data_IF_566659440851
#
_entry.id   IF_566659440851
#
_cell.length_a   1.000
_cell.length_b   1.000
_cell.length_c   1.000
_cell.angle_alpha   90.00
_cell.angle_beta   90.00
_cell.angle_gamma   90.00
#
_symmetry.space_group_name_H-M   'P 1'
#
loop_
_entity.id
_entity.type
_entity.pdbx_description
1 polymer ?
#
# COMPACT_ATOMS: atom_id res chain seq x y z
N UNK A 1 2.32 2.66 -12.07
CA UNK A 1 3.26 2.31 -10.99
C UNK A 1 3.20 0.93 -10.06
N UNK A 2 4.12 -0.16 -10.02
CA UNK A 2 4.10 -1.05 -9.42
C UNK A 2 5.14 -0.87 -7.75
N UNK A 3 4.64 -1.76 -7.46
CA UNK A 3 5.31 -1.96 -6.28
C UNK A 3 5.61 -3.56 -5.82
N UNK A 4 6.29 -4.18 -4.76
CA UNK A 4 6.32 -5.19 -3.79
C UNK A 4 6.23 -5.15 -2.10
N UNK A 5 5.04 -5.39 -1.69
CA UNK A 5 4.46 -5.23 -0.67
C UNK A 5 5.08 -6.54 0.23
N UNK A 6 5.88 -6.73 1.05
CA UNK A 6 6.87 -7.34 1.85
C UNK A 6 6.17 -7.34 3.70
N UNK A 7 5.53 -8.20 4.10
CA UNK A 7 4.90 -8.25 5.47
C UNK A 7 6.02 -9.41 6.26
N UNK A 8 6.54 -8.45 6.99
CA UNK A 8 7.66 -9.22 8.30
C UNK A 8 7.10 -9.23 9.60
N UNK A 9 7.21 -10.54 10.11
CA UNK A 9 6.44 -10.50 11.57
C UNK A 9 7.81 -10.62 12.46
N UNK A 10 8.64 -10.15 13.05
CA UNK A 10 9.22 -9.86 13.52
C UNK A 10 9.73 -11.05 15.10
N UNK A 11 8.61 -10.85 16.15
CA UNK A 11 8.40 -11.61 17.22
C UNK A 11 7.59 -13.02 16.78
N UNK A 12 7.99 -14.04 17.43
CA UNK A 12 7.59 -15.77 16.86
C UNK A 12 6.28 -15.74 17.90
N UNK A 13 6.20 -15.04 19.27
CA UNK A 13 5.35 -15.70 20.20
C UNK A 13 4.04 -14.81 19.43
N UNK A 14 4.13 -13.46 19.05
CA UNK A 14 2.96 -12.94 17.96
C UNK A 14 2.46 -13.28 16.59
N UNK A 15 3.39 -14.23 16.02
CA UNK A 15 3.44 -14.67 14.60
C UNK A 15 2.03 -15.76 14.10
N UNK A 16 1.28 -15.64 14.98
CA UNK A 16 0.33 -16.70 14.28
C UNK A 16 -0.96 -15.76 14.82
N UNK A 17 -0.97 -14.51 15.59
CA UNK A 17 -1.69 -13.57 15.80
C UNK A 17 -1.87 -12.75 14.80
N UNK A 18 -0.75 -11.89 14.08
CA UNK A 18 -0.68 -11.13 12.99
C UNK A 18 -0.59 -11.69 11.61
N UNK A 19 -0.37 -13.33 11.77
CA UNK A 19 -0.65 -13.71 10.33
C UNK A 19 -2.30 -13.85 10.04
N UNK A 20 -3.23 -14.20 11.04
CA UNK A 20 -4.71 -14.37 11.33
C UNK A 20 -4.89 -13.14 10.93
N UNK A 21 -4.43 -11.72 11.45
CA UNK A 21 -4.73 -10.77 11.15
C UNK A 21 -4.39 -9.86 9.95
N UNK A 22 -3.91 -10.46 8.93
CA UNK A 22 -3.66 -9.62 7.85
C UNK A 22 -4.05 -10.63 6.76
N UNK A 23 -4.72 -12.06 6.94
CA UNK A 23 -5.23 -12.56 6.01
C UNK A 23 -6.67 -11.72 4.95
N UNK A 24 -6.02 -11.63 4.19
CA UNK A 24 -6.94 -11.09 2.85
C UNK A 24 -6.60 -9.16 3.34
N UNK A 25 -5.70 -9.03 3.46
CA UNK A 25 -5.34 -7.89 3.20
C UNK A 25 -4.69 -7.40 1.74
N UNK A 26 -4.54 -8.26 1.25
CA UNK A 26 -4.49 -8.39 -0.96
C UNK A 26 -5.69 -8.14 -1.09
N UNK A 27 -7.01 -8.01 -0.27
CA UNK A 27 -8.09 -7.92 -1.02
C UNK A 27 -8.67 -6.48 -0.61
N UNK A 28 -9.52 -6.12 -1.54
CA UNK A 28 -10.59 -4.94 -1.97
C UNK A 28 -9.64 -3.54 -0.92
N UNK A 29 -10.19 -2.31 -0.92
CA UNK A 29 -9.98 -1.02 -0.23
C UNK A 29 -8.95 -1.45 1.07
N UNK A 30 -7.46 -1.80 1.32
CA UNK A 30 -6.51 -1.86 2.40
C UNK A 30 -5.32 -1.03 2.42
N UNK A 31 -4.85 -0.91 1.47
CA UNK A 31 -3.81 -0.45 1.15
C UNK A 31 -4.45 0.73 0.06
N UNK A 32 -4.04 2.14 0.47
CA UNK A 32 -3.67 3.29 -0.24
C UNK A 32 -3.15 4.18 -0.47
N UNK A 33 -2.77 5.06 -1.29
CA UNK A 33 -2.11 6.00 -1.29
C UNK A 33 -3.05 7.03 -1.26
N UNK A 34 -3.00 8.30 -0.63
CA UNK A 34 -3.77 9.36 -0.40
C UNK A 34 -2.75 10.77 -0.73
N UNK A 35 -3.25 11.16 -0.81
CA UNK A 35 -2.67 12.55 -2.41
C UNK A 35 -4.04 13.55 -2.24
N UNK A 36 -4.22 14.70 -2.59
CA UNK A 36 -4.62 15.87 -3.07
C UNK A 36 -6.87 15.86 -2.62
N UNK A 37 -6.66 14.75 -1.14
CA UNK A 37 -7.78 14.61 -0.74
C UNK A 37 -8.45 13.19 -1.67
N UNK A 38 -7.73 12.18 -2.35
CA UNK A 38 -7.85 11.40 -3.06
C UNK A 38 -7.76 10.36 -2.84
N UNK A 39 -7.77 8.97 -2.87
CA UNK A 39 -7.17 7.61 -2.19
C UNK A 39 -7.55 7.12 -3.88
N UNK A 40 -5.51 6.32 -3.66
CA UNK A 40 -5.60 5.00 -4.81
C UNK A 40 -5.01 4.11 -4.25
N UNK A 41 -5.88 2.97 -4.58
CA UNK A 41 -6.06 1.22 -3.64
C UNK A 41 -5.43 0.69 -4.48
N UNK A 42 -4.24 0.07 -3.56
CA UNK A 42 -3.41 -1.30 -4.30
C UNK A 42 -4.15 -2.17 -5.00
N UNK A 43 -4.18 -2.45 -6.92
CA UNK A 43 -4.60 -3.80 -6.95
C UNK A 43 -3.46 -4.82 -6.91
N UNK A 44 -4.01 -5.52 -6.28
CA UNK A 44 -2.58 -6.77 -5.86
C UNK A 44 -2.88 -7.73 -7.04
N UNK A 45 -1.52 -8.34 -7.65
CA UNK A 45 -1.59 -9.01 -8.77
C UNK A 45 -1.12 -10.30 -8.24
N UNK A 46 -2.51 -11.30 -8.01
CA UNK A 46 -2.53 -12.91 -7.92
C UNK A 46 -3.38 -12.62 -6.78
N UNK A 47 -4.51 -12.85 -6.69
CA UNK A 47 -5.49 -12.96 -5.21
C UNK A 47 -5.46 -14.69 -5.54
N UNK A 48 -4.21 -14.88 -4.98
CA UNK A 48 -4.08 -16.55 -4.75
C UNK A 48 -3.85 -16.90 -3.22
N UNK A 49 -4.13 -16.01 -2.08
CA UNK A 49 -4.67 -16.15 -0.89
C UNK A 49 -6.03 -16.96 -0.94
N UNK A 50 -5.72 -18.49 -1.20
CA UNK A 50 -6.54 -19.33 -0.64
C UNK A 50 -6.98 -19.01 0.47
N UNK A 51 -8.41 -19.49 1.00
CA UNK A 51 -8.76 -19.08 2.11
C UNK A 51 -8.04 -19.83 3.40
N UNK A 52 -6.94 -19.54 3.58
CA UNK A 52 -6.07 -20.52 4.53
C UNK A 52 -4.39 -20.16 4.78
N UNK A 53 -3.90 -19.44 3.60
CA UNK A 53 -2.35 -18.95 3.75
C UNK A 53 -2.31 -17.58 3.44
N UNK A 54 -1.61 -16.78 3.77
CA UNK A 54 -1.42 -15.30 3.58
C UNK A 54 0.06 -15.05 2.82
N UNK A 55 0.35 -14.94 2.24
CA UNK A 55 1.85 -14.68 1.04
C UNK A 55 2.47 -13.57 1.93
N UNK A 56 3.82 -13.58 2.47
CA UNK A 56 5.19 -13.07 2.77
C UNK A 56 5.10 -11.40 1.76
N UNK A 57 4.82 -11.89 0.47
CA UNK A 57 5.26 -11.20 -0.77
C UNK A 57 4.33 -11.31 -1.90
N UNK A 58 3.49 -9.69 -1.86
CA UNK A 58 2.53 -9.39 -2.54
C UNK A 58 3.16 -8.40 -3.85
N UNK A 59 2.91 -8.74 -5.31
CA UNK A 59 2.67 -7.15 -5.99
C UNK A 59 1.49 -6.35 -5.92
N UNK A 60 1.62 -4.92 -5.99
CA UNK A 60 0.49 -4.17 -6.17
C UNK A 60 0.78 -3.44 -6.57
N UNK A 61 -0.11 -2.67 -7.44
CA UNK A 61 -0.14 -1.48 -8.66
C UNK A 61 -1.22 -0.36 -8.07
N UNK A 62 -0.52 0.45 -8.31
CA UNK A 62 -1.42 1.59 -7.62
C UNK A 62 -1.51 2.39 -9.16
N UNK A 63 -3.10 2.96 -9.26
CA UNK A 63 -3.58 4.04 -10.51
C UNK A 63 -3.86 5.25 -10.07
N UNK A 64 -3.13 6.49 -9.48
CA UNK A 64 -2.93 7.71 -9.19
C UNK A 64 -3.88 8.58 -10.33
N UNK A 65 -4.81 9.03 -10.21
CA UNK A 65 -5.71 10.15 -10.97
C UNK A 65 -4.26 11.04 -11.39
N UNK A 66 -4.94 11.86 -12.60
CA UNK A 66 -4.26 12.96 -12.73
C UNK A 66 -4.01 14.05 -11.56
N UNK A 67 -5.53 14.85 -11.29
CA UNK A 67 -4.70 15.20 -9.87
C UNK A 67 -4.57 14.71 -8.78
N UNK A 68 -4.28 13.71 -8.35
CA UNK A 68 -3.58 12.85 -7.47
C UNK A 68 -2.10 12.87 -7.60
N UNK A 69 -0.81 12.75 -9.39
CA UNK A 69 -0.33 13.31 -9.54
C UNK A 69 0.11 14.51 -9.55
N UNK A 70 -0.93 15.41 -9.97
CA UNK A 70 -0.13 16.74 -9.63
C UNK A 70 0.16 17.03 -7.99
N UNK A 71 -1.06 16.41 -7.35
CA UNK A 71 -0.55 16.22 -5.83
C UNK A 71 0.62 15.66 -4.99
N UNK A 72 0.99 14.71 -6.01
CA UNK A 72 2.20 13.92 -5.35
C UNK A 72 2.95 14.89 -5.71
N UNK A 73 3.46 15.74 -7.20
CA UNK A 73 4.58 16.78 -7.40
C UNK A 73 4.37 17.90 -6.66
N UNK A 74 3.15 18.33 -5.82
CA UNK A 74 3.46 19.47 -4.90
C UNK A 74 4.25 19.33 -3.43
N UNK A 75 5.35 19.31 -3.15
CA UNK A 75 6.18 19.08 -1.45
C UNK A 75 5.34 19.93 -0.40
N UNK A 76 4.50 20.93 -0.82
CA UNK A 76 3.83 20.87 0.31
C UNK A 76 2.71 20.45 0.95
N UNK A 77 2.05 19.87 0.11
CA UNK A 77 1.36 18.77 0.63
C UNK A 77 1.72 17.18 0.89
N UNK A 78 1.04 16.65 1.70
CA UNK A 78 1.57 15.41 2.58
C UNK A 78 0.79 14.20 1.25
N UNK A 79 1.57 13.68 0.93
CA UNK A 79 0.84 11.98 0.05
C UNK A 79 1.31 11.20 1.45
N UNK A 80 0.37 10.24 1.55
CA UNK A 80 0.03 9.03 2.45
C UNK A 80 0.20 7.75 1.86
N UNK A 81 1.04 6.58 2.83
CA UNK A 81 0.65 5.60 2.05
C UNK A 81 -0.12 4.84 3.34
N UNK A 82 -1.18 3.94 3.52
CA UNK A 82 -2.21 3.86 4.09
C UNK A 82 -2.52 2.79 4.38
N UNK A 83 -2.46 1.88 5.24
CA UNK A 83 -2.70 0.38 5.72
C UNK A 83 -4.18 0.31 6.68
N UNK A 84 -5.32 -0.02 6.45
CA UNK A 84 -6.45 -0.03 6.48
C UNK A 84 -6.97 -1.29 7.07
N UNK A 85 -6.78 -2.54 7.36
CA UNK A 85 -7.12 -3.77 8.06
C UNK A 85 -7.51 -4.40 9.07
N UNK A 86 -8.68 -4.54 9.69
CA UNK A 86 -8.73 -5.56 10.64
C UNK A 86 -8.45 -4.29 12.03
N UNK A 87 -7.42 -5.29 12.97
CA UNK A 87 -6.84 -4.19 13.61
C UNK A 87 -5.78 -3.22 13.52
N UNK A 88 -5.34 -3.69 12.14
CA UNK A 88 -3.90 -3.20 11.73
C UNK A 88 -4.65 -1.58 10.87
N UNK A 89 -4.12 -0.48 12.01
CA UNK A 89 -4.42 0.67 11.55
C UNK A 89 -3.26 1.44 11.20
N UNK A 90 -2.49 2.04 10.18
CA UNK A 90 -1.50 2.68 10.10
C UNK A 90 -1.14 3.88 8.99
N UNK A 91 -0.55 4.47 8.92
CA UNK A 91 -0.34 5.51 8.04
C UNK A 91 1.27 5.73 7.94
N UNK A 92 1.77 6.59 6.72
CA UNK A 92 3.31 6.94 7.09
C UNK A 92 3.01 7.75 6.11
N UNK A 93 3.78 8.94 6.15
CA UNK A 93 4.43 10.42 5.28
C UNK A 93 5.25 9.79 4.35
N UNK A 94 4.76 9.81 2.68
CA UNK A 94 5.45 9.29 1.49
C UNK A 94 6.99 10.37 1.51
N UNK A 95 8.09 10.43 1.71
CA UNK A 95 9.15 11.37 1.34
C UNK A 95 9.13 11.93 0.17
N UNK A 96 9.69 12.92 0.07
CA UNK A 96 10.17 13.58 -1.31
C UNK A 96 10.68 12.87 -2.65
N UNK A 97 11.80 12.52 -1.95
CA UNK A 97 12.73 11.61 -3.11
C UNK A 97 11.64 10.33 -3.20
N UNK A 98 10.93 9.72 -2.62
CA UNK A 98 10.22 8.66 -3.33
C UNK A 98 8.85 9.03 -3.76
N UNK A 99 8.31 10.44 -3.76
CA UNK A 99 7.42 10.68 -4.83
C UNK A 99 8.04 11.08 -6.12
N UNK A 100 9.45 11.59 -6.19
CA UNK A 100 9.77 11.82 -7.04
C UNK A 100 10.36 10.36 -8.13
N UNK A 101 10.62 9.61 -7.97
CA UNK A 101 10.48 8.18 -8.25
C UNK A 101 9.15 7.40 -8.83
N UNK A 102 8.36 7.73 -7.63
CA UNK A 102 6.48 7.55 -8.17
C UNK A 102 6.64 8.40 -9.54
N UNK A 103 6.86 9.42 -9.81
CA UNK A 103 6.37 10.40 -10.20
C UNK A 103 6.93 10.43 -11.86
N UNK A 104 8.22 9.71 -11.67
CA UNK A 104 9.03 9.07 -13.15
C UNK A 104 8.51 8.13 -13.45
N UNK A 105 8.00 6.77 -12.21
CA UNK A 105 7.24 5.60 -12.79
C UNK A 105 5.82 5.74 -13.91
N UNK A 106 5.18 6.81 -13.07
CA UNK A 106 3.92 7.04 -13.76
C UNK A 106 3.76 7.81 -14.67
N UNK A 107 4.92 8.73 -15.54
CA UNK A 107 5.00 9.32 -16.59
C UNK A 107 5.19 8.32 -17.92
N UNK A 108 5.59 7.09 -18.01
CA UNK A 108 5.69 5.93 -18.70
C UNK A 108 4.66 6.04 -19.22
#
# INVERSE_FOLDING_TARGET
MSATLLIEITEEATMKHWLDQFMGLDHGEKVAIVAGGERAFGEFEGGHSHDTKISAVHFVRFRPTASMQSAIADLRQPVLLTVDHGEYHVQTVVPGSMREEWLSDLSV
#
